data_IF_676514743869
#
_entry.id   IF_676514743869
#
_cell.length_a   1.000
_cell.length_b   1.000
_cell.length_c   1.000
_cell.angle_alpha   90.00
_cell.angle_beta   90.00
_cell.angle_gamma   90.00
#
_symmetry.space_group_name_H-M   'P 1'
#
loop_
_entity.id
_entity.type
_entity.pdbx_description
1 polymer ?
#
# COMPACT_ATOMS: atom_id res chain seq x y z
N UNK A 1 -11.38 5.43 -14.74
CA UNK A 1 -12.35 5.50 -16.21
C UNK A 1 -12.29 4.05 -16.38
N UNK A 2 -13.43 3.42 -17.01
CA UNK A 2 -13.17 2.29 -17.84
C UNK A 2 -13.41 2.80 -18.89
N UNK A 3 -12.58 2.28 -20.31
CA UNK A 3 -12.80 2.60 -21.77
C UNK A 3 -12.84 1.76 -22.49
N UNK A 4 -14.13 1.35 -23.23
CA UNK A 4 -13.50 0.01 -23.75
C UNK A 4 -12.87 -0.36 -25.15
N UNK A 5 -12.15 -1.15 -24.82
CA UNK A 5 -10.97 -1.28 -25.99
C UNK A 5 -11.20 -1.59 -27.26
N UNK A 6 -12.17 -2.84 -27.45
CA UNK A 6 -12.51 -3.11 -29.20
C UNK A 6 -13.82 -3.19 -29.03
N UNK A 7 -14.86 -3.72 -30.24
CA UNK A 7 -15.88 -4.49 -30.42
C UNK A 7 -15.66 -5.59 -30.79
N UNK A 8 -16.37 -6.87 -30.17
CA UNK A 8 -15.95 -7.53 -30.28
C UNK A 8 -16.63 -8.73 -31.75
N UNK A 9 -16.15 -9.34 -32.29
CA UNK A 9 -16.37 -9.85 -33.59
C UNK A 9 -17.50 -10.77 -33.56
N UNK A 10 -18.28 -10.10 -33.99
CA UNK A 10 -19.91 -11.09 -34.01
C UNK A 10 -20.05 -12.39 -34.21
N UNK A 11 -18.83 -12.95 -35.00
CA UNK A 11 -18.78 -15.04 -35.34
C UNK A 11 -17.63 -15.19 -34.34
N UNK A 12 -17.09 -14.63 -33.95
CA UNK A 12 -16.26 -15.45 -32.24
C UNK A 12 -16.82 -16.39 -31.66
N UNK A 13 -16.44 -17.30 -31.26
CA UNK A 13 -16.66 -18.27 -30.30
C UNK A 13 -16.64 -17.12 -28.89
N UNK A 14 -17.95 -17.55 -28.12
CA UNK A 14 -17.94 -16.54 -26.81
C UNK A 14 -16.54 -17.89 -25.92
N UNK A 15 -16.34 -18.66 -25.83
CA UNK A 15 -15.06 -19.81 -25.26
C UNK A 15 -13.96 -18.68 -25.54
N UNK A 16 -13.71 -18.30 -26.65
CA UNK A 16 -12.07 -17.52 -27.28
C UNK A 16 -12.26 -16.10 -27.05
N UNK A 17 -13.38 -15.64 -26.53
CA UNK A 17 -13.43 -14.38 -26.17
C UNK A 17 -13.17 -14.43 -25.02
N UNK A 18 -14.15 -15.40 -23.90
CA UNK A 18 -13.61 -15.24 -22.62
C UNK A 18 -11.90 -15.73 -22.46
N UNK A 19 -11.24 -16.32 -23.27
CA UNK A 19 -10.08 -16.86 -23.06
C UNK A 19 -9.47 -15.68 -23.24
N UNK A 20 -9.77 -14.53 -24.59
CA UNK A 20 -8.57 -13.24 -24.50
C UNK A 20 -8.84 -12.54 -23.58
N UNK A 21 -10.31 -12.32 -23.21
CA UNK A 21 -10.13 -11.41 -21.54
C UNK A 21 -9.71 -12.08 -20.22
N UNK A 22 -9.33 -13.31 -20.30
CA UNK A 22 -8.88 -13.79 -19.48
C UNK A 22 -7.46 -13.38 -19.73
N UNK A 23 -6.96 -14.14 -20.27
CA UNK A 23 -5.52 -13.87 -20.63
C UNK A 23 -4.96 -12.52 -20.86
N UNK A 24 -5.78 -11.21 -20.87
CA UNK A 24 -5.39 -9.44 -21.24
C UNK A 24 -5.60 -9.85 -19.57
N UNK A 25 -6.30 -9.68 -18.89
CA UNK A 25 -6.41 -9.79 -17.42
C UNK A 25 -5.02 -10.01 -16.59
N UNK A 26 -4.48 -11.24 -17.44
CA UNK A 26 -3.32 -12.07 -16.61
C UNK A 26 -2.36 -11.21 -17.24
N UNK A 27 -2.23 -10.79 -18.33
CA UNK A 27 -1.08 -9.50 -18.46
C UNK A 27 -0.77 -8.41 -17.71
N UNK A 28 -2.22 -7.70 -18.07
CA UNK A 28 -2.20 -6.33 -16.95
C UNK A 28 -1.45 -6.48 -15.40
N UNK A 29 -2.18 -7.82 -14.95
CA UNK A 29 -1.78 -8.50 -13.68
C UNK A 29 0.10 -8.38 -13.40
N UNK A 30 0.64 -9.53 -14.68
CA UNK A 30 2.00 -9.15 -14.45
C UNK A 30 2.55 -8.07 -15.14
N UNK A 31 2.02 -7.18 -15.92
CA UNK A 31 2.17 -6.10 -15.39
C UNK A 31 2.94 -4.70 -14.72
N UNK A 32 1.47 -4.83 -14.19
CA UNK A 32 0.97 -4.30 -12.62
C UNK A 32 2.26 -5.03 -11.50
N UNK A 33 2.25 -5.88 -11.70
CA UNK A 33 3.26 -6.64 -10.35
C UNK A 33 4.98 -6.50 -10.67
N UNK A 34 5.48 -5.56 -11.89
CA UNK A 34 6.68 -5.15 -11.48
C UNK A 34 6.39 -3.20 -11.36
N UNK A 35 5.11 -2.88 -11.40
CA UNK A 35 5.78 -1.46 -10.21
C UNK A 35 5.17 -2.16 -8.45
N UNK A 36 4.52 -2.93 -8.43
CA UNK A 36 3.90 -3.09 -6.87
C UNK A 36 5.61 -4.10 -6.35
N UNK A 37 6.43 -5.12 -7.78
CA UNK A 37 7.65 -5.41 -6.49
C UNK A 37 8.53 -4.93 -7.32
N UNK A 38 9.05 -3.99 -7.23
CA UNK A 38 10.21 -3.85 -8.63
C UNK A 38 11.54 -3.99 -8.02
N UNK A 39 12.25 -4.56 -8.69
CA UNK A 39 13.77 -4.39 -8.34
C UNK A 39 14.49 -3.59 -7.35
N UNK A 40 14.38 -2.75 -7.28
CA UNK A 40 15.42 -2.02 -6.23
C UNK A 40 14.47 -2.39 -4.48
N UNK A 41 13.57 -2.67 -4.62
CA UNK A 41 12.96 -3.64 -3.50
C UNK A 41 13.74 -4.77 -2.83
N UNK A 42 14.60 -5.22 -3.66
CA UNK A 42 14.92 -6.83 -3.25
C UNK A 42 16.56 -6.84 -3.46
N UNK A 43 17.49 -7.80 -2.48
CA UNK A 43 18.42 -7.60 -2.22
C UNK A 43 19.58 -7.38 -3.21
N UNK A 44 20.19 -8.89 -4.24
CA UNK A 44 20.86 -9.02 -4.89
C UNK A 44 20.43 -9.11 -5.95
N UNK A 45 21.60 -8.51 -7.42
CA UNK A 45 20.95 -8.61 -8.58
C UNK A 45 21.87 -10.17 -9.18
N UNK A 46 22.49 -11.18 -8.38
CA UNK A 46 23.01 -12.31 -8.76
C UNK A 46 21.66 -12.87 -9.84
N UNK A 47 22.28 -14.15 -10.47
CA UNK A 47 21.68 -15.06 -11.49
C UNK A 47 20.58 -16.21 -10.76
N UNK A 48 19.32 -15.94 -10.97
CA UNK A 48 18.69 -16.75 -10.32
C UNK A 48 18.04 -16.40 -8.95
N UNK A 49 18.03 -14.81 -8.49
CA UNK A 49 17.70 -13.92 -7.69
C UNK A 49 16.47 -13.51 -7.82
N UNK A 50 15.54 -12.61 -6.82
CA UNK A 50 14.18 -12.63 -6.63
C UNK A 50 14.44 -11.49 -7.50
N UNK A 51 15.43 -9.93 -7.28
CA UNK A 51 15.88 -8.89 -8.27
C UNK A 51 16.11 -9.26 -9.30
N UNK A 52 17.06 -10.47 -9.34
CA UNK A 52 17.09 -10.92 -10.91
C UNK A 52 16.12 -10.88 -12.25
N UNK A 53 15.30 -12.04 -11.59
CA UNK A 53 13.59 -12.08 -12.16
C UNK A 53 13.16 -10.84 -12.08
N UNK A 54 13.30 -9.89 -11.25
CA UNK A 54 12.18 -8.57 -11.06
C UNK A 54 12.85 -7.75 -12.34
N UNK A 55 13.82 -7.55 -12.32
CA UNK A 55 14.38 -6.36 -13.51
C UNK A 55 14.41 -7.84 -14.98
N UNK A 56 14.77 -8.39 -15.16
CA UNK A 56 14.21 -9.84 -15.86
C UNK A 56 12.38 -9.33 -16.90
N UNK A 57 11.60 -9.34 -15.72
CA UNK A 57 10.65 -9.31 -15.95
C UNK A 57 9.57 -7.43 -16.55
N UNK A 58 10.66 -6.56 -16.16
CA UNK A 58 10.91 -5.20 -16.28
C UNK A 58 10.97 -5.47 -17.38
N UNK A 59 12.22 -5.86 -18.14
CA UNK A 59 13.18 -5.29 -19.05
C UNK A 59 12.50 -6.22 -20.65
N UNK A 60 11.42 -7.17 -20.20
CA UNK A 60 10.66 -7.78 -20.93
C UNK A 60 9.46 -7.09 -21.81
N UNK A 61 9.57 -5.65 -20.72
CA UNK A 61 8.43 -4.66 -21.78
C UNK A 61 8.79 -4.37 -23.03
N UNK A 62 10.01 -4.35 -23.36
CA UNK A 62 10.41 -4.12 -24.69
C UNK A 62 10.22 -5.37 -26.05
N UNK A 63 9.85 -6.58 -25.57
CA UNK A 63 9.40 -7.74 -25.99
C UNK A 63 7.92 -8.03 -26.11
N UNK A 64 7.00 -7.02 -25.53
CA UNK A 64 5.46 -7.15 -25.25
C UNK A 64 5.01 -7.16 -26.59
N UNK A 65 4.92 -6.36 -27.03
CA UNK A 65 4.41 -5.97 -28.62
C UNK A 65 4.86 -6.91 -29.73
N UNK A 66 6.17 -7.97 -29.63
CA UNK A 66 6.44 -8.61 -30.50
C UNK A 66 5.72 -9.91 -30.21
N UNK A 67 5.99 -10.34 -28.80
CA UNK A 67 4.99 -11.30 -28.18
C UNK A 67 3.78 -11.94 -28.45
N UNK A 68 3.20 -10.40 -28.82
CA UNK A 68 1.42 -10.06 -29.17
C UNK A 68 1.55 -10.84 -30.80
N UNK A 69 2.30 -10.03 -31.20
CA UNK A 69 2.28 -9.95 -33.12
C UNK A 69 2.71 -11.29 -33.80
N UNK A 70 4.07 -11.69 -32.65
CA UNK A 70 4.14 -13.45 -33.47
C UNK A 70 4.66 -14.30 -32.04
N UNK A 71 3.24 -14.61 -31.49
CA UNK A 71 3.18 -15.53 -30.24
C UNK A 71 4.28 -16.97 -30.56
N UNK A 72 4.51 -17.73 -29.60
CA UNK A 72 5.17 -19.00 -29.69
C UNK A 72 3.53 -20.27 -29.48
N UNK A 73 3.75 -20.29 -30.93
CA UNK A 73 2.69 -21.19 -31.34
C UNK A 73 2.81 -22.43 -31.36
N UNK A 74 2.15 -23.51 -31.24
CA UNK A 74 2.50 -24.69 -31.05
C UNK A 74 2.35 -25.28 -32.39
N UNK A 75 4.11 -26.14 -32.19
CA UNK A 75 4.63 -27.06 -33.30
C UNK A 75 5.37 -28.12 -33.10
N UNK A 76 4.48 -29.71 -34.01
CA UNK A 76 4.77 -30.44 -34.00
C UNK A 76 4.06 -31.01 -32.17
N UNK A 77 2.77 -30.76 -31.65
CA UNK A 77 2.85 -30.35 -30.51
C UNK A 77 3.14 -30.38 -29.62
N UNK A 78 4.45 -29.63 -29.70
CA UNK A 78 5.48 -29.39 -28.48
C UNK A 78 4.80 -27.33 -28.61
N UNK A 79 4.75 -26.80 -27.50
CA UNK A 79 4.71 -25.44 -26.93
C UNK A 79 5.91 -25.05 -26.64
N UNK A 80 7.04 -23.89 -26.92
CA UNK A 80 7.91 -22.83 -26.19
C UNK A 80 7.38 -22.01 -25.79
N UNK A 81 7.43 -21.93 -24.37
CA UNK A 81 6.82 -21.27 -23.28
C UNK A 81 8.19 -20.25 -22.40
N UNK A 82 7.81 -19.02 -22.72
CA UNK A 82 8.83 -18.16 -21.62
C UNK A 82 8.81 -18.26 -20.21
N UNK A 83 9.98 -18.61 -19.38
CA UNK A 83 10.28 -18.66 -18.00
C UNK A 83 10.01 -17.25 -17.49
N UNK A 84 10.24 -16.18 -18.76
CA UNK A 84 9.98 -14.69 -18.20
C UNK A 84 8.19 -14.23 -18.13
N UNK A 85 7.67 -14.48 -16.63
CA UNK A 85 6.13 -14.18 -16.49
C UNK A 85 5.58 -13.06 -17.49
N UNK A 86 5.53 -11.95 -17.68
CA UNK A 86 5.64 -11.15 -18.88
C UNK A 86 5.72 -11.04 -20.01
N UNK A 87 6.84 -11.73 -20.23
CA UNK A 87 7.02 -12.21 -21.92
C UNK A 87 5.88 -13.54 -22.39
N UNK A 88 5.83 -14.53 -21.46
CA UNK A 88 4.84 -15.51 -21.48
C UNK A 88 3.44 -14.88 -21.27
N UNK A 89 3.24 -14.34 -20.46
CA UNK A 89 1.84 -13.42 -20.66
C UNK A 89 1.62 -13.12 -22.10
N UNK A 90 2.18 -11.87 -22.25
CA UNK A 90 2.08 -11.76 -23.70
C UNK A 90 2.08 -12.37 -24.72
N UNK A 91 2.65 -13.69 -24.97
CA UNK A 91 2.07 -14.81 -25.93
C UNK A 91 1.09 -15.45 -25.68
N UNK A 92 0.31 -15.47 -24.28
CA UNK A 92 -1.31 -16.28 -24.33
C UNK A 92 -2.10 -15.39 -24.71
N UNK A 93 -1.71 -13.36 -24.98
CA UNK A 93 -2.46 -12.75 -25.52
C UNK A 93 -2.66 -13.18 -26.98
N UNK A 94 -1.30 -13.19 -27.23
CA UNK A 94 -1.37 -13.00 -29.20
C UNK A 94 -1.71 -14.60 -29.37
N UNK A 95 -1.28 -15.67 -28.73
CA UNK A 95 -2.05 -16.90 -29.38
C UNK A 95 -3.69 -16.87 -29.08
N UNK A 96 -4.25 -16.35 -27.96
CA UNK A 96 -5.92 -16.24 -27.92
C UNK A 96 -6.08 -15.17 -29.46
N UNK A 97 -5.31 -13.85 -29.68
CA UNK A 97 -5.42 -13.06 -30.88
C UNK A 97 -5.51 -14.06 -32.27
N UNK A 98 -4.19 -14.56 -32.69
CA UNK A 98 -4.50 -15.42 -33.55
C UNK A 98 -5.44 -16.60 -33.51
N UNK A 99 -5.86 -16.77 -32.75
CA UNK A 99 -6.87 -17.77 -32.28
C UNK A 99 -8.48 -17.27 -33.29
N UNK A 100 -8.56 -16.00 -32.83
CA UNK A 100 -9.69 -15.13 -32.91
C UNK A 100 -9.78 -14.40 -34.54
N UNK A 101 -7.94 -14.61 -35.08
CA UNK A 101 -7.91 -14.25 -36.71
C UNK A 101 -8.62 -13.09 -37.09
N UNK A 102 -8.53 -12.25 -36.06
CA UNK A 102 -9.25 -10.67 -36.52
C UNK A 102 -8.55 -9.33 -36.38
N UNK A 103 -7.71 -8.94 -37.46
CA UNK A 103 -6.50 -7.77 -37.76
C UNK A 103 -7.35 -6.52 -36.47
N UNK A 104 -8.73 -6.58 -36.73
CA UNK A 104 -8.70 -4.87 -36.19
C UNK A 104 -8.77 -4.95 -34.61
N UNK A 105 -9.79 -6.00 -34.35
CA UNK A 105 -9.37 -6.90 -32.88
C UNK A 105 -7.86 -6.20 -31.99
N UNK A 106 -6.85 -7.56 -33.03
CA UNK A 106 -5.33 -7.49 -33.17
C UNK A 106 -4.89 -5.80 -32.64
N UNK A 107 -5.27 -4.74 -33.77
CA UNK A 107 -4.44 -3.63 -33.65
C UNK A 107 -5.30 -2.97 -32.65
N UNK A 108 -6.08 -2.77 -31.84
CA UNK A 108 -6.91 -2.05 -31.25
C UNK A 108 -6.48 -2.55 -29.77
N UNK A 109 -6.28 -3.99 -29.26
CA UNK A 109 -5.74 -4.81 -28.41
C UNK A 109 -4.39 -4.35 -28.60
N UNK A 110 -3.66 -4.34 -29.29
CA UNK A 110 -2.25 -3.96 -29.17
C UNK A 110 -1.66 -2.62 -28.67
N UNK A 111 -2.97 -1.92 -29.36
CA UNK A 111 -3.02 -0.33 -28.63
C UNK A 111 -3.23 -0.18 -27.56
N UNK A 112 -3.72 -0.55 -26.94
CA UNK A 112 -4.47 -0.84 -25.44
C UNK A 112 -3.28 -1.36 -24.52
N UNK A 113 -2.75 -2.35 -24.98
CA UNK A 113 -1.32 -2.82 -24.19
C UNK A 113 -0.54 -1.88 -24.12
N UNK A 114 -0.36 -0.93 -24.95
CA UNK A 114 0.52 -0.11 -25.63
C UNK A 114 0.63 1.21 -24.41
N UNK A 115 -0.61 1.30 -24.11
CA UNK A 115 -1.38 2.38 -23.21
C UNK A 115 -0.84 1.63 -21.80
N UNK A 116 -1.90 0.29 -21.52
CA UNK A 116 -1.17 -0.07 -20.46
C UNK A 116 0.38 -0.23 -20.22
N UNK A 117 1.51 -0.63 -20.76
CA UNK A 117 2.83 -0.51 -20.63
C UNK A 117 3.07 1.09 -20.15
N UNK A 118 2.70 1.65 -21.13
CA UNK A 118 3.04 3.31 -20.44
C UNK A 118 2.46 4.16 -19.34
N UNK A 119 1.33 3.69 -18.55
CA UNK A 119 0.87 3.82 -17.41
C UNK A 119 2.09 3.60 -16.29
N UNK A 120 1.83 2.23 -16.58
CA UNK A 120 2.78 1.30 -15.60
C UNK A 120 4.64 2.35 -15.36
N UNK A 121 4.98 2.40 -16.73
CA UNK A 121 6.10 3.23 -16.50
C UNK A 121 6.28 4.79 -15.95
N UNK A 122 4.84 5.45 -16.31
CA UNK A 122 4.42 6.69 -15.78
C UNK A 122 4.36 6.53 -13.91
N UNK A 123 3.61 5.40 -13.80
CA UNK A 123 3.46 5.71 -12.17
C UNK A 123 4.89 4.91 -11.31
N UNK A 124 5.72 3.91 -12.50
CA UNK A 124 7.31 4.10 -12.10
C UNK A 124 7.93 5.60 -11.55
N UNK A 125 7.82 6.55 -12.09
CA UNK A 125 8.04 7.69 -12.44
C UNK A 125 7.86 8.72 -11.21
N UNK A 126 6.31 8.07 -10.71
CA UNK A 126 5.64 8.67 -9.68
C UNK A 126 4.52 9.68 -10.12
N UNK A 127 4.43 9.73 -11.79
CA UNK A 127 3.49 10.36 -12.67
C UNK A 127 1.84 9.50 -12.21
N UNK A 128 0.90 9.77 -11.44
CA UNK A 128 0.09 8.97 -11.16
C UNK A 128 -1.48 9.75 -12.17
N UNK A 129 -0.98 10.00 -13.42
CA UNK A 129 -1.88 10.61 -14.07
C UNK A 129 -2.85 10.20 -15.05
N UNK A 130 -4.21 9.76 -15.69
CA UNK A 130 -4.69 9.30 -16.42
C UNK A 130 -4.68 7.77 -16.56
N UNK A 131 -4.01 6.69 -17.06
CA UNK A 131 -3.94 5.69 -16.66
C UNK A 131 -3.43 4.71 -15.46
N UNK A 132 -2.08 5.54 -15.49
CA UNK A 132 -1.47 4.92 -14.67
C UNK A 132 -2.22 4.93 -13.10
N UNK A 133 -3.06 6.33 -12.33
CA UNK A 133 -3.72 6.43 -11.34
C UNK A 133 -4.36 5.14 -10.87
N UNK A 134 -4.45 4.18 -11.63
CA UNK A 134 -4.66 2.60 -11.10
C UNK A 134 -3.63 1.92 -9.94
N UNK A 135 -2.38 2.67 -9.94
CA UNK A 135 -1.61 2.51 -8.98
C UNK A 135 -1.71 2.76 -7.78
N UNK A 136 -3.06 3.77 -7.57
CA UNK A 136 -3.44 4.32 -5.61
C UNK A 136 -3.84 3.02 -5.42
N UNK A 137 -4.36 2.27 -6.03
CA UNK A 137 -4.83 1.24 -5.32
C UNK A 137 -4.02 -0.31 -5.49
N UNK A 138 -2.53 0.28 -5.59
CA UNK A 138 -2.14 -0.87 -5.51
C UNK A 138 -0.44 -0.49 -4.33
N UNK A 139 -0.42 -2.00 -3.38
CA UNK A 139 0.70 -1.73 -2.45
C UNK A 139 1.91 -2.06 -3.11
N UNK A 140 2.46 -0.79 -3.49
CA UNK A 140 4.29 -1.08 -3.49
C UNK A 140 4.88 -1.45 -2.58
N UNK A 141 6.27 -2.37 -2.55
CA UNK A 141 6.84 -2.38 -1.75
C UNK A 141 8.14 -1.89 -1.62
N UNK A 142 8.00 -0.76 -2.07
CA UNK A 142 8.95 0.53 -1.54
C UNK A 142 8.42 2.05 -2.10
N UNK A 143 8.71 2.95 -1.66
CA UNK A 143 8.09 4.25 -1.52
C UNK A 143 9.08 4.82 -2.40
N UNK A 144 8.18 5.48 -3.66
CA UNK A 144 8.78 6.68 -4.33
C UNK A 144 8.85 7.76 -3.55
N UNK A 145 10.07 8.71 -3.76
CA UNK A 145 10.60 9.72 -2.81
C UNK A 145 9.57 10.97 -3.48
N UNK A 146 9.22 10.88 -4.88
CA UNK A 146 8.84 12.05 -5.22
C UNK A 146 7.28 11.98 -4.65
N UNK A 147 6.77 10.84 -4.49
CA UNK A 147 5.39 10.54 -3.81
C UNK A 147 5.43 10.70 -2.48
N UNK A 148 5.93 10.52 -1.70
CA UNK A 148 6.51 11.17 -0.13
C UNK A 148 6.38 12.21 0.17
N UNK A 149 6.94 13.31 -1.06
CA UNK A 149 6.76 14.44 -0.85
C UNK A 149 5.74 15.29 -1.31
N UNK A 150 5.43 14.30 -2.37
CA UNK A 150 3.48 14.99 -2.71
C UNK A 150 2.70 14.37 -1.11
N UNK A 151 3.00 13.63 -0.96
CA UNK A 151 1.96 13.19 0.44
C UNK A 151 2.36 13.79 1.76
N UNK A 152 3.70 14.48 1.75
CA UNK A 152 4.05 15.33 2.84
C UNK A 152 3.32 16.75 3.00
N UNK A 153 3.38 17.33 1.34
CA UNK A 153 2.69 18.61 0.74
C UNK A 153 0.91 18.53 1.61
N UNK A 154 0.77 17.47 1.37
CA UNK A 154 -1.04 17.12 1.74
C UNK A 154 -1.01 17.14 3.12
N UNK A 155 0.14 16.59 3.68
CA UNK A 155 -0.12 17.14 4.97
C UNK A 155 0.29 18.46 5.67
N UNK A 156 1.12 18.89 4.85
CA UNK A 156 1.41 20.35 5.33
C UNK A 156 -0.28 21.42 5.07
N UNK A 157 -0.84 20.60 3.90
CA UNK A 157 -2.22 21.60 3.68
C UNK A 157 -2.77 21.02 4.93
N UNK A 158 -3.31 20.02 5.43
CA UNK A 158 -4.11 18.70 6.29
C UNK A 158 -3.31 17.92 7.03
N UNK A 159 -3.35 18.75 8.53
CA UNK A 159 -2.23 17.99 9.35
C UNK A 159 -2.90 16.36 9.91
N UNK A 160 -4.45 16.90 10.10
CA UNK A 160 -4.96 15.21 10.68
C UNK A 160 -5.02 14.35 9.14
N UNK A 161 -4.30 15.01 7.97
CA UNK A 161 -4.66 14.29 6.68
C UNK A 161 -6.28 14.99 5.66
N UNK A 162 -6.35 14.18 4.88
CA UNK A 162 -6.90 14.45 3.26
C UNK A 162 -7.82 13.38 2.42
N UNK A 163 -8.93 13.12 1.96
CA UNK A 163 -9.19 11.88 1.71
C UNK A 163 -8.11 11.74 0.33
N UNK A 164 -7.58 13.16 -0.23
CA UNK A 164 -6.83 12.78 -1.39
C UNK A 164 -5.36 11.88 -1.12
N UNK A 165 -5.27 11.93 0.90
CA UNK A 165 -3.98 10.55 0.62
C UNK A 165 -4.70 9.50 0.09
N UNK A 166 -5.83 8.87 0.13
CA UNK A 166 -6.55 7.70 -0.02
C UNK A 166 -6.66 7.39 -1.90
N UNK A 167 -6.25 8.43 -2.65
CA UNK A 167 -6.89 8.43 -3.89
C UNK A 167 -6.07 9.25 -4.86
N UNK A 168 -5.00 10.18 -4.44
CA UNK A 168 -4.18 11.30 -5.13
C UNK A 168 -2.58 10.80 -4.93
N UNK A 169 -2.37 10.07 -4.07
CA UNK A 169 -0.86 9.71 -4.18
C UNK A 169 -0.43 8.12 -3.83
N UNK A 170 0.30 7.93 -4.13
CA UNK A 170 0.96 6.34 -4.03
C UNK A 170 0.80 5.94 -2.24
N UNK A 171 0.17 5.12 -1.95
CA UNK A 171 -0.77 4.60 -0.59
C UNK A 171 0.84 4.28 0.27
N UNK A 172 1.74 3.84 -0.37
CA UNK A 172 3.15 3.20 0.55
C UNK A 172 4.00 4.77 0.53
N UNK A 173 4.15 5.59 0.04
CA UNK A 173 4.75 6.72 0.10
C UNK A 173 3.52 7.56 1.41
N UNK A 174 2.45 8.00 1.09
CA UNK A 174 1.22 8.23 1.77
C UNK A 174 1.82 7.52 2.97
N UNK A 175 1.79 5.97 3.87
CA UNK A 175 1.59 5.98 4.84
C UNK A 175 3.05 6.46 5.40
N UNK A 176 4.34 6.14 4.52
CA UNK A 176 5.73 6.84 4.49
C UNK A 176 5.51 8.54 5.37
N UNK A 177 5.08 9.27 4.74
CA UNK A 177 4.37 10.31 5.45
C UNK A 177 3.60 10.01 6.45
N UNK A 178 2.27 9.63 6.67
CA UNK A 178 1.54 9.59 7.46
C UNK A 178 2.74 9.05 8.94
N UNK A 179 2.87 8.24 8.73
CA UNK A 179 4.24 8.03 10.11
C UNK A 179 5.14 9.09 10.82
N UNK A 180 5.91 9.77 9.65
CA UNK A 180 6.32 10.84 9.87
C UNK A 180 5.70 12.18 10.88
N UNK A 181 4.32 12.22 10.28
CA UNK A 181 3.31 13.10 10.69
C UNK A 181 2.71 12.71 12.12
N UNK A 182 2.57 11.14 12.43
CA UNK A 182 2.35 10.52 13.13
C UNK A 182 3.49 10.58 14.68
N UNK A 183 4.67 10.48 14.35
CA UNK A 183 5.60 11.18 15.39
C UNK A 183 5.52 12.36 15.55
N UNK A 184 5.38 13.21 15.09
CA UNK A 184 5.44 14.63 15.41
C UNK A 184 4.28 15.21 15.91
N UNK A 185 3.19 14.31 15.86
CA UNK A 185 1.84 14.54 16.38
C UNK A 185 1.70 13.90 17.82
N UNK A 186 2.56 12.78 18.21
CA UNK A 186 2.46 11.62 19.35
C UNK A 186 3.53 12.35 20.10
N UNK A 187 4.98 12.87 19.73
CA UNK A 187 5.83 13.88 20.27
C UNK A 187 5.07 15.05 21.44
N UNK A 188 4.55 15.85 20.09
CA UNK A 188 3.90 17.20 20.93
C UNK A 188 2.16 16.78 22.01
N UNK A 189 1.89 15.89 21.68
CA UNK A 189 0.35 14.97 22.84
C UNK A 189 1.43 14.70 23.93
N UNK A 190 2.45 13.63 23.56
CA UNK A 190 3.28 13.18 24.85
C UNK A 190 3.99 14.15 25.97
N UNK A 191 4.14 15.28 25.34
CA UNK A 191 5.01 15.99 26.17
C UNK A 191 3.85 16.56 27.02
N UNK A 192 2.52 17.02 26.81
CA UNK A 192 1.21 17.27 27.26
C UNK A 192 1.11 16.28 28.58
N UNK A 193 0.96 15.14 28.03
CA UNK A 193 0.33 13.96 29.10
C UNK A 193 1.30 13.61 29.57
N UNK A 194 2.35 14.34 29.53
CA UNK A 194 3.34 13.49 30.34
C UNK A 194 3.92 11.82 30.02
N UNK A 195 3.71 11.52 29.35
CA UNK A 195 3.77 10.21 29.00
C UNK A 195 5.04 9.50 27.71
N UNK A 196 5.10 8.11 27.36
CA UNK A 196 5.73 8.24 25.93
C UNK A 196 5.21 8.17 24.61
N UNK A 197 5.98 8.66 23.87
CA UNK A 197 5.23 8.94 22.19
C UNK A 197 4.30 7.52 22.00
N UNK A 198 4.54 6.57 22.47
CA UNK A 198 4.22 5.30 22.06
C UNK A 198 2.71 5.26 22.74
N UNK A 199 2.74 5.81 23.80
CA UNK A 199 2.03 5.42 24.85
C UNK A 199 0.39 6.20 24.18
N UNK A 200 0.79 7.31 23.93
CA UNK A 200 -0.59 8.29 23.53
C UNK A 200 -1.43 7.63 22.96
N UNK A 201 -1.45 6.78 21.69
CA UNK A 201 -2.35 6.09 21.08
C UNK A 201 -2.84 5.04 22.08
N UNK A 202 -2.17 4.28 23.05
CA UNK A 202 -2.88 3.70 23.90
C UNK A 202 -3.98 4.80 24.44
N UNK A 203 -3.69 5.58 25.47
CA UNK A 203 -4.62 6.72 26.20
C UNK A 203 -5.54 7.17 25.12
N UNK A 204 -5.35 7.49 24.14
CA UNK A 204 -6.65 8.17 23.30
C UNK A 204 -7.89 6.93 23.06
N UNK A 205 -7.41 5.54 23.43
CA UNK A 205 -8.04 4.38 23.24
C UNK A 205 -9.39 4.33 24.22
N UNK A 206 -9.06 4.99 24.95
CA UNK A 206 -9.98 5.24 26.25
C UNK A 206 -10.76 6.44 25.94
N UNK A 207 -11.08 7.52 25.03
CA UNK A 207 -11.57 8.21 24.78
C UNK A 207 -12.70 7.90 23.44
N UNK A 208 -11.95 7.29 22.31
CA UNK A 208 -12.86 6.12 21.49
C UNK A 208 -11.96 5.48 20.97
N UNK A 209 -12.56 3.96 20.48
CA UNK A 209 -12.11 3.23 20.11
C UNK A 209 -11.24 3.82 19.02
N UNK A 210 -9.88 3.43 18.69
CA UNK A 210 -8.82 3.32 17.92
C UNK A 210 -8.34 2.56 17.21
N UNK A 211 -7.20 2.16 16.09
CA UNK A 211 -6.13 1.38 15.93
C UNK A 211 -5.38 1.18 16.72
N UNK A 212 -4.61 0.62 17.67
CA UNK A 212 -3.75 0.96 18.44
C UNK A 212 -2.81 0.19 18.09
N UNK A 213 -2.82 -0.93 18.00
CA UNK A 213 -1.47 -1.84 17.77
C UNK A 213 -0.51 -1.61 16.58
N UNK A 214 -0.45 -1.11 14.95
CA UNK A 214 -0.05 -0.58 14.44
C UNK A 214 0.30 0.51 14.55
N UNK A 215 0.01 1.86 14.90
CA UNK A 215 0.45 2.98 15.48
C UNK A 215 1.61 2.88 16.53
N UNK A 216 1.03 2.35 17.65
CA UNK A 216 2.25 2.24 18.66
C UNK A 216 3.33 1.74 17.78
N UNK A 217 3.08 0.17 17.31
CA UNK A 217 3.86 -0.36 16.73
C UNK A 217 5.46 0.61 16.19
N UNK A 218 4.68 1.55 15.21
CA UNK A 218 5.44 2.36 14.45
C UNK A 218 6.37 3.28 15.20
N UNK A 219 5.44 4.40 16.31
CA UNK A 219 5.89 4.91 17.18
C UNK A 219 7.21 3.92 17.89
N UNK A 220 6.77 3.28 18.99
CA UNK A 220 8.22 2.25 18.89
C UNK A 220 9.47 2.14 18.38
N UNK A 221 9.07 2.07 16.91
CA UNK A 221 10.41 2.02 16.30
C UNK A 221 10.62 3.06 15.67
N UNK A 222 10.34 3.90 15.08
CA UNK A 222 10.72 5.19 15.54
C UNK A 222 11.63 6.31 16.74
N UNK A 223 10.88 6.02 17.91
CA UNK A 223 11.63 5.97 18.84
C UNK A 223 12.64 5.39 19.28
N UNK A 224 12.58 4.53 18.65
CA UNK A 224 14.29 3.54 18.38
C UNK A 224 15.45 4.56 17.97
N UNK A 225 14.65 5.66 16.90
CA UNK A 225 15.42 6.19 15.59
C UNK A 225 15.58 5.96 14.43
N UNK A 226 14.95 4.78 14.06
CA UNK A 226 14.37 4.14 12.68
C UNK A 226 13.89 5.38 11.85
N UNK A 227 14.29 5.26 10.51
CA UNK A 227 13.11 6.06 9.75
C UNK A 227 11.73 5.92 9.38
N UNK A 228 10.86 6.90 9.23
CA UNK A 228 9.56 6.09 8.14
C UNK A 228 9.61 5.92 7.40
N UNK A 229 10.32 5.88 6.36
CA UNK A 229 10.66 5.17 5.08
C UNK A 229 10.47 3.65 5.62
N UNK A 230 11.79 3.14 6.61
CA UNK A 230 12.25 1.53 6.57
C UNK A 230 11.35 1.42 7.50
N UNK A 231 10.79 1.88 8.53
CA UNK A 231 9.49 0.89 9.28
C UNK A 231 8.06 0.87 8.39
N UNK A 232 7.83 1.69 7.78
CA UNK A 232 6.92 1.38 6.76
C UNK A 232 7.06 0.50 5.86
N UNK A 233 8.20 0.70 5.09
CA UNK A 233 8.30 -0.59 3.95
C UNK A 233 8.96 -1.91 4.59
N UNK A 234 9.68 -2.03 5.95
CA UNK A 234 9.39 -3.06 6.62
C UNK A 234 7.85 -3.39 6.64
N UNK A 235 7.07 -3.17 7.24
CA UNK A 235 5.70 -3.74 7.70
C UNK A 235 5.11 -4.22 6.16
N UNK A 236 5.01 -3.07 5.56
CA UNK A 236 4.28 -3.60 4.26
C UNK A 236 5.09 -4.92 3.22
N UNK A 237 5.89 -4.79 3.23
CA UNK A 237 6.74 -6.23 3.05
C UNK A 237 6.47 -7.49 3.35
N UNK A 238 6.56 -7.42 4.92
CA UNK A 238 6.22 -8.56 5.57
C UNK A 238 4.57 -8.83 5.06
N UNK A 239 3.59 -7.80 5.07
CA UNK A 239 2.24 -8.21 4.85
C UNK A 239 2.30 -8.86 3.57
N UNK A 240 3.03 -8.34 2.56
CA UNK A 240 2.91 -8.72 1.16
C UNK A 240 3.23 -10.25 0.96
N UNK A 241 4.62 -10.50 1.55
CA UNK A 241 4.87 -11.61 2.32
C UNK A 241 3.82 -12.85 2.31
N UNK A 242 3.45 -12.30 3.41
CA UNK A 242 2.12 -13.41 3.65
C UNK A 242 1.10 -13.17 2.70
N UNK A 243 0.87 -12.31 2.06
CA UNK A 243 0.00 -12.36 0.69
C UNK A 243 0.51 -13.19 0.01
N UNK A 244 1.80 -13.45 -0.33
CA UNK A 244 2.41 -14.63 -1.03
C UNK A 244 2.19 -16.14 -0.26
N UNK A 245 1.69 -16.26 0.57
CA UNK A 245 1.73 -17.54 1.29
C UNK A 245 3.36 -17.66 2.24
N UNK A 246 4.05 -16.67 1.99
CA UNK A 246 5.17 -17.07 2.90
C UNK A 246 5.33 -16.11 4.07
N UNK A 247 6.08 -16.61 5.04
CA UNK A 247 6.13 -16.54 6.47
C UNK A 247 8.17 -15.20 6.35
N UNK A 248 7.59 -13.67 6.78
CA UNK A 248 8.92 -13.23 6.66
C UNK A 248 10.32 -13.82 7.80
N UNK A 249 9.62 -13.95 9.20
CA UNK A 249 10.58 -14.54 9.99
C UNK A 249 9.96 -15.88 10.46
N UNK A 250 10.39 -17.41 9.75
CA UNK A 250 9.66 -18.22 10.20
C UNK A 250 10.47 -18.82 12.25
N UNK A 251 11.16 -18.03 12.31
CA UNK A 251 11.67 -18.35 14.05
C UNK A 251 10.69 -17.53 14.84
N UNK A 252 10.15 -16.64 14.43
CA UNK A 252 9.49 -15.78 15.69
C UNK A 252 7.81 -16.17 15.58
N UNK A 253 7.31 -17.38 14.46
CA UNK A 253 5.99 -17.77 13.75
C UNK A 253 5.87 -18.56 15.77
N UNK A 254 6.82 -19.39 16.76
CA UNK A 254 6.43 -20.11 17.62
C UNK A 254 6.14 -19.13 18.69
N UNK A 255 6.73 -17.69 18.58
CA UNK A 255 6.07 -16.94 20.04
C UNK A 255 4.81 -16.36 19.56
N UNK A 256 4.73 -15.72 18.25
CA UNK A 256 3.44 -15.44 17.43
C UNK A 256 2.04 -16.43 17.71
N UNK A 257 2.38 -17.70 17.57
CA UNK A 257 1.47 -19.29 18.30
C UNK A 257 1.39 -19.06 20.13
N UNK A 258 2.50 -18.61 20.65
CA UNK A 258 2.47 -18.79 22.12
C UNK A 258 1.61 -17.55 22.45
N UNK A 259 1.73 -16.24 21.85
CA UNK A 259 1.06 -14.92 22.17
C UNK A 259 -0.66 -15.46 22.05
N UNK A 260 -0.47 -16.09 21.12
CA UNK A 260 -2.05 -15.98 20.24
C UNK A 260 -3.09 -17.22 21.69
N UNK A 261 -2.08 -18.23 21.90
CA UNK A 261 -2.85 -19.22 22.74
C UNK A 261 -2.95 -18.75 24.11
N UNK A 262 -1.86 -17.74 23.98
CA UNK A 262 -2.07 -17.51 25.93
C UNK A 262 -3.38 -16.28 26.40
N UNK A 263 -3.34 -15.42 24.84
CA UNK A 263 -4.86 -14.50 24.88
C UNK A 263 -5.89 -15.30 24.86
N UNK A 264 -6.23 -16.62 24.36
CA UNK A 264 -7.11 -17.39 24.05
C UNK A 264 -7.43 -17.98 25.41
N UNK A 265 -6.50 -18.15 26.18
CA UNK A 265 -6.72 -18.58 27.91
C UNK A 265 -7.42 -17.57 28.84
N UNK A 266 -6.56 -15.96 28.42
CA UNK A 266 -6.82 -14.99 29.52
C UNK A 266 -8.58 -14.50 29.27
N UNK A 267 -9.21 -14.94 28.11
CA UNK A 267 -10.85 -14.72 27.52
C UNK A 267 -12.01 -15.52 28.39
N UNK A 268 -12.76 -14.87 29.40
CA UNK A 268 -13.75 -15.30 29.89
C UNK A 268 -14.53 -16.11 28.97
N UNK A 269 -14.88 -17.03 29.90
CA UNK A 269 -15.67 -18.39 28.83
C UNK A 269 -17.18 -17.77 28.62
N UNK A 270 -18.03 -17.53 27.83
CA UNK A 270 -19.12 -16.75 27.52
C UNK A 270 -19.26 -15.47 26.56
N UNK A 271 -18.10 -14.86 26.59
CA UNK A 271 -18.07 -13.62 25.23
C UNK A 271 -17.29 -14.02 24.32
N UNK A 272 -18.35 -13.98 23.15
CA UNK A 272 -18.62 -14.80 22.04
C UNK A 272 -17.56 -15.17 21.23
N UNK A 273 -17.45 -16.37 20.68
CA UNK A 273 -16.46 -17.49 20.10
C UNK A 273 -15.97 -16.54 19.10
N UNK A 274 -15.30 -15.39 18.98
CA UNK A 274 -14.65 -15.08 18.02
C UNK A 274 -13.57 -16.05 17.94
N UNK A 275 -13.42 -16.79 16.98
CA UNK A 275 -12.35 -17.38 16.33
C UNK A 275 -11.38 -16.29 15.68
N UNK A 276 -11.88 -15.15 15.51
CA UNK A 276 -11.01 -14.44 14.66
C UNK A 276 -10.03 -13.92 15.68
N UNK A 277 -10.53 -13.35 17.01
CA UNK A 277 -9.40 -12.96 17.89
C UNK A 277 -7.82 -13.79 18.56
N UNK A 278 -8.47 -15.00 18.29
CA UNK A 278 -7.58 -16.25 18.69
C UNK A 278 -6.83 -16.62 17.72
N UNK A 279 -6.79 -16.13 16.30
CA UNK A 279 -6.53 -16.45 15.29
C UNK A 279 -4.67 -15.68 15.50
N UNK A 280 -4.06 -16.47 15.37
CA UNK A 280 -2.26 -16.37 15.24
C UNK A 280 -2.21 -15.42 13.65
N UNK A 281 -2.70 -14.06 13.27
CA UNK A 281 -2.02 -13.27 12.91
C UNK A 281 -0.15 -13.50 12.32
N UNK A 282 -0.20 -14.00 11.14
CA UNK A 282 1.02 -13.59 10.38
C UNK A 282 1.24 -12.67 10.15
N UNK A 283 0.55 -11.64 10.15
CA UNK A 283 0.69 -10.64 9.48
C UNK A 283 0.34 -9.65 10.68
N UNK A 284 0.79 -7.98 11.27
CA UNK A 284 0.13 -7.20 11.12
C UNK A 284 -0.90 -6.38 10.52
N UNK A 285 -0.71 -6.39 9.44
CA UNK A 285 -1.56 -5.11 8.18
C UNK A 285 -2.15 -6.38 7.46
N UNK A 286 -3.39 -6.45 7.06
CA UNK A 286 -4.55 -6.90 6.01
C UNK A 286 -3.58 -7.41 5.02
N UNK A 287 -2.64 -8.46 4.23
CA UNK A 287 -2.00 -8.51 3.61
C UNK A 287 -2.68 -8.51 1.93
N UNK A 288 -4.22 -8.57 1.94
CA UNK A 288 -4.44 -8.12 0.74
C UNK A 288 -4.95 -6.33 0.35
N UNK A 289 -3.94 -5.50 1.37
CA UNK A 289 -3.89 -3.94 1.33
C UNK A 289 -3.25 -3.24 2.12
N UNK A 290 -2.23 -3.97 1.93
CA UNK A 290 -1.57 -3.46 3.34
C UNK A 290 -1.12 -2.31 3.30
N UNK A 291 -0.79 -1.22 2.42
CA UNK A 291 -0.12 0.23 2.39
C UNK A 291 -1.56 1.15 3.10
N UNK A 292 -2.73 0.39 2.15
CA UNK A 292 -3.61 1.13 2.74
C UNK A 292 -4.29 0.91 4.18
N UNK A 293 -4.34 0.10 4.95
CA UNK A 293 -4.39 -0.71 6.22
C UNK A 293 -3.65 0.05 6.82
N UNK A 294 -2.30 0.49 6.62
CA UNK A 294 -1.29 0.73 7.25
C UNK A 294 -1.81 2.40 7.15
N UNK A 295 -2.24 3.12 6.01
CA UNK A 295 -1.88 4.13 6.01
C UNK A 295 -3.54 4.80 7.20
N UNK A 296 -4.39 3.93 6.56
CA UNK A 296 -5.80 3.78 7.91
C UNK A 296 -5.59 4.19 9.20
N UNK A 297 -4.63 3.30 9.68
CA UNK A 297 -4.36 2.82 11.01
C UNK A 297 -3.30 4.23 11.71
N UNK A 298 -2.51 4.96 10.81
CA UNK A 298 -1.64 6.24 11.36
C UNK A 298 -2.45 7.16 11.00
N UNK A 299 -3.20 7.59 10.48
CA UNK A 299 -4.43 8.07 10.50
C UNK A 299 -5.42 8.40 11.82
N UNK A 300 -5.70 7.32 12.12
CA UNK A 300 -6.83 7.02 13.24
C UNK A 300 -5.45 7.61 14.20
N UNK A 301 -4.01 6.90 14.19
CA UNK A 301 -3.38 7.51 15.55
C UNK A 301 -2.83 8.80 15.67
N UNK A 302 -2.88 9.76 14.50
CA UNK A 302 -2.63 11.20 14.40
C UNK A 302 -4.30 11.91 15.27
N UNK A 303 -5.31 10.93 14.81
CA UNK A 303 -6.79 11.55 14.75
C UNK A 303 -6.82 11.48 16.77
N UNK A 304 -6.27 10.63 17.08
CA UNK A 304 -6.39 9.77 18.61
C UNK A 304 -5.05 10.79 19.60
N UNK A 305 -4.03 11.02 18.57
CA UNK A 305 -3.30 11.89 19.28
C UNK A 305 -4.38 13.62 19.12
N UNK A 306 -4.50 14.15 18.61
CA UNK A 306 -6.00 15.24 18.60
C UNK A 306 -6.47 15.07 19.63
N UNK A 307 -7.06 13.88 19.94
CA UNK A 307 -8.34 13.82 20.97
C UNK A 307 -7.69 13.94 22.30
N UNK A 308 -6.51 12.93 22.87
CA UNK A 308 -5.98 13.60 24.20
C UNK A 308 -4.93 14.75 24.14
N UNK A 309 -4.58 15.87 23.46
CA UNK A 309 -4.55 16.98 22.96
C UNK A 309 -5.18 17.76 23.39
N UNK A 310 -6.91 17.34 22.78
CA UNK A 310 -7.90 18.67 23.68
C UNK A 310 -8.13 17.95 25.21
N UNK A 311 -8.33 16.67 25.51
CA UNK A 311 -8.41 16.37 26.99
C UNK A 311 -7.64 17.25 27.85
N UNK A 312 -6.32 17.25 27.25
CA UNK A 312 -5.49 17.65 28.76
C UNK A 312 -5.15 19.26 28.54
N UNK A 313 -5.55 19.72 26.99
CA UNK A 313 -5.74 21.04 26.86
C UNK A 313 -7.27 22.05 27.76
N UNK A 314 -7.98 21.35 27.73
CA UNK A 314 -9.38 21.27 28.40
C UNK A 314 -9.09 21.68 29.65
N UNK A 315 -8.52 20.45 30.85
CA UNK A 315 -7.82 20.34 31.86
C UNK A 315 -7.75 21.73 32.47
N UNK A 316 -6.29 22.27 31.93
CA UNK A 316 -5.39 23.12 31.89
C UNK A 316 -5.96 24.30 32.31
N UNK A 317 -7.56 24.67 31.46
CA UNK A 317 -7.60 26.21 31.99
C UNK A 317 -9.21 26.28 32.22
N UNK A 318 -9.71 27.38 33.28
CA UNK A 318 -10.16 27.96 34.02
C UNK A 318 -11.16 28.58 32.95
N UNK A 319 -11.77 27.37 31.85
CA UNK A 319 -12.89 28.70 30.92
C UNK A 319 -13.90 29.01 31.66
N UNK A 320 -14.59 29.74 31.65
CA UNK A 320 -16.18 30.48 31.86
C UNK A 320 -16.95 30.14 30.80
N UNK A 321 -17.85 29.29 31.55
CA UNK A 321 -19.08 28.68 30.42
C UNK A 321 -20.13 29.88 29.27
N UNK A 322 -19.42 30.57 28.94
CA UNK A 322 -19.73 31.46 27.65
C UNK A 322 -18.41 31.44 26.70
N UNK A 323 -17.71 30.95 27.01
CA UNK A 323 -16.29 31.01 25.81
C UNK A 323 -16.04 29.14 25.20
N UNK A 324 -17.10 28.24 25.49
CA UNK A 324 -17.23 26.84 24.72
C UNK A 324 -17.72 26.82 23.55
N UNK A 325 -18.06 28.09 22.84
CA UNK A 325 -18.21 28.27 21.06
C UNK A 325 -17.00 28.72 20.57
N UNK A 326 -16.63 27.55 20.08
CA UNK A 326 -15.81 27.94 19.29
C UNK A 326 -14.03 27.38 19.92
N UNK A 327 -14.28 27.07 21.12
CA UNK A 327 -12.89 26.12 21.99
C UNK A 327 -12.71 24.97 20.65
N UNK A 328 -13.22 23.89 20.08
CA UNK A 328 -12.36 23.22 19.66
C UNK A 328 -11.83 23.68 18.25
N UNK A 329 -11.93 24.69 17.74
CA UNK A 329 -11.71 24.96 16.55
C UNK A 329 -10.46 25.80 16.49
N UNK A 330 -10.24 26.40 17.95
CA UNK A 330 -9.26 27.05 18.66
C UNK A 330 -8.12 25.64 18.63
N UNK A 331 -8.74 24.80 20.06
CA UNK A 331 -7.56 23.52 20.30
C UNK A 331 -7.08 22.79 18.71
N UNK A 332 -8.05 22.53 17.99
CA UNK A 332 -8.06 21.79 16.47
C UNK A 332 -6.68 22.64 15.82
N UNK A 333 -6.71 24.06 15.91
CA UNK A 333 -6.12 25.51 15.14
C UNK A 333 -4.48 25.45 15.42
N UNK A 334 -4.65 25.04 17.21
CA UNK A 334 -3.27 25.46 18.01
C UNK A 334 -2.53 23.57 17.53
N UNK A 335 -3.27 22.64 17.49
CA UNK A 335 -2.62 21.38 17.75
C UNK A 335 -2.48 21.35 16.02
N UNK A 336 -3.01 21.58 15.05
CA UNK A 336 -2.24 21.66 14.10
C UNK A 336 -1.29 22.68 13.13
N UNK A 337 -0.99 23.78 14.27
CA UNK A 337 -0.04 24.69 14.08
C UNK A 337 1.05 23.76 14.45
N UNK A 338 1.18 23.12 15.64
CA UNK A 338 1.99 22.84 16.36
C UNK A 338 2.71 21.47 16.02
N UNK A 339 1.96 20.41 14.96
CA UNK A 339 2.21 19.33 14.43
C UNK A 339 2.93 19.98 13.46
N UNK A 340 2.40 20.55 12.22
CA UNK A 340 2.90 21.51 11.11
C UNK A 340 4.44 21.85 11.43
N UNK A 341 4.68 22.22 12.73
CA UNK A 341 5.97 22.93 13.05
C UNK A 341 7.18 22.18 13.28
N UNK A 342 6.53 20.85 14.62
CA UNK A 342 7.08 19.57 14.48
C UNK A 342 7.54 19.36 13.47
N UNK A 343 6.49 18.76 12.64
CA UNK A 343 6.78 17.84 11.32
C UNK A 343 8.03 18.49 10.69
N UNK A 344 7.71 19.93 10.36
CA UNK A 344 8.59 20.82 8.88
C UNK A 344 10.15 20.93 10.27
N UNK A 345 10.46 20.55 11.28
CA UNK A 345 11.70 20.64 11.99
C UNK A 345 12.50 19.51 11.47
N UNK A 346 11.76 18.34 11.67
CA UNK A 346 12.24 17.17 11.74
C UNK A 346 12.14 16.36 10.13
N UNK A 347 12.45 17.58 9.38
CA UNK A 347 11.94 16.64 7.53
C UNK A 347 12.95 16.17 7.06
N UNK A 348 14.31 16.24 7.44
CA UNK A 348 15.27 15.38 7.07
C UNK A 348 15.26 13.95 7.22
N UNK A 349 14.32 13.65 8.50
CA UNK A 349 13.84 12.14 8.77
C UNK A 349 13.39 11.21 7.99
N UNK A 350 12.51 12.29 7.36
CA UNK A 350 11.48 12.19 6.11
C UNK A 350 11.48 10.57 5.12
N UNK A 351 12.87 10.70 4.99
CA UNK A 351 13.07 9.58 3.57
C UNK A 351 14.48 8.91 3.98
#
# INVERSE_FOLDING_TARGET
>A
MASNVSDLPATAAHEDLLRLADTLTGLSRQLWRTYTHPASAADSLEENTERWHRQGERDAFASVIQALTKPNLPQDGYMIQSYNRVEEAAHRVGRALHTLDDKTLTEQVIADVEAELRAVEQAERGDLSERAKQAVLLTRADASPLQVNAANDLFREHPLGSEKLLHEVDPTAAAVAAAHWLQAAADITADLAECDPAEVVIEADDIEALAVETPTRVLERLGAGERPRDVVVDLIRNAMLAAEGRVADPSSLADVLKNSQGQAEESPPGEDDSLDTAQARISLLDPLRPAHDLLEDLLDGIHGCRLLFHEYSEHDGDFDDDETDGLAERLDSEFEATVRAAADADHDRLL
#
